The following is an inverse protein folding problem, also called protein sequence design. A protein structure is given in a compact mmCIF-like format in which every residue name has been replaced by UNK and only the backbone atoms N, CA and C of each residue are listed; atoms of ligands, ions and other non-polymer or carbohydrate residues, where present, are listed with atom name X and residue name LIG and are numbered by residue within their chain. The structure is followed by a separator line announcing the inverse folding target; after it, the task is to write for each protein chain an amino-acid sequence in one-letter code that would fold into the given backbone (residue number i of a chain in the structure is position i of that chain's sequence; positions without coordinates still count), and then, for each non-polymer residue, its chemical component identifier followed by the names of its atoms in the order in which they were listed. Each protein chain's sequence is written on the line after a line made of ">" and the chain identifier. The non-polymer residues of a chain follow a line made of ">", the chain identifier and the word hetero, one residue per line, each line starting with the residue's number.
data_IF_200531661311
#
_entry.id   IF_200531661311
#
_cell.length_a   1.000
_cell.length_b   1.000
_cell.length_c   1.000
_cell.angle_alpha   90.00
_cell.angle_beta   90.00
_cell.angle_gamma   90.00
#
_symmetry.space_group_name_H-M   'P 1'
#
loop_
_entity.id
_entity.type
_entity.pdbx_description
1 polymer ?
#
# COMPACT_ATOMS: atom_id res chain seq x y z
N UNK A 1 6.75 -1.44 23.52
CA UNK A 1 4.92 -1.84 23.41
C UNK A 1 4.51 -2.86 21.90
N UNK A 2 5.45 -2.84 21.11
CA UNK A 2 4.89 -3.56 19.59
C UNK A 2 5.66 -4.97 20.18
N UNK A 3 6.60 -5.02 20.52
CA UNK A 3 7.19 -6.39 20.93
C UNK A 3 6.43 -6.85 22.30
N UNK A 4 5.78 -6.40 22.79
CA UNK A 4 4.85 -6.93 23.95
C UNK A 4 3.46 -7.85 23.63
N UNK A 5 3.16 -7.03 22.47
CA UNK A 5 1.97 -7.11 21.94
C UNK A 5 1.88 -8.40 21.04
N UNK A 6 3.02 -8.39 19.61
CA UNK A 6 3.78 -9.46 19.85
C UNK A 6 3.72 -10.84 20.43
N UNK A 7 4.52 -11.04 21.47
CA UNK A 7 4.76 -11.80 22.98
C UNK A 7 3.16 -12.29 23.37
N UNK A 8 2.05 -11.41 23.40
CA UNK A 8 0.86 -11.51 23.79
C UNK A 8 0.55 -12.58 22.73
N UNK A 9 0.12 -11.87 21.45
CA UNK A 9 -0.20 -12.77 20.35
C UNK A 9 -0.05 -13.98 19.93
N UNK A 10 1.22 -14.25 20.21
CA UNK A 10 1.63 -15.93 20.13
C UNK A 10 1.40 -16.88 21.45
N UNK A 11 1.69 -15.95 22.22
CA UNK A 11 0.59 -16.71 23.93
C UNK A 11 -0.07 -17.12 23.81
N UNK A 12 -1.23 -16.70 23.25
CA UNK A 12 -2.71 -16.40 23.16
C UNK A 12 -2.71 -17.53 21.71
N UNK A 13 -2.19 -17.47 20.93
CA UNK A 13 -2.48 -18.79 20.17
C UNK A 13 -1.51 -19.84 20.48
N UNK A 14 -0.51 -20.15 20.97
CA UNK A 14 0.13 -21.16 21.21
C UNK A 14 -0.93 -21.89 22.41
N UNK A 15 -1.45 -21.26 23.16
CA UNK A 15 -2.42 -21.77 24.78
C UNK A 15 -3.63 -22.15 23.76
N UNK A 16 -4.17 -22.48 23.12
CA UNK A 16 -5.64 -22.67 22.56
C UNK A 16 -6.48 -21.90 22.84
N UNK A 17 -5.68 -20.49 23.59
CA UNK A 17 -6.69 -19.70 24.41
C UNK A 17 -7.87 -19.23 23.26
N UNK A 18 -7.26 -18.68 22.48
CA UNK A 18 -7.96 -17.98 20.70
C UNK A 18 -7.16 -17.71 19.77
N UNK A 19 -7.14 -19.03 19.18
CA UNK A 19 -6.98 -18.57 17.68
C UNK A 19 -6.58 -17.80 16.95
N UNK A 20 -5.62 -17.26 15.89
CA UNK A 20 -5.81 -16.03 15.45
C UNK A 20 -6.77 -16.55 14.09
N UNK A 21 -7.34 -15.72 14.19
CA UNK A 21 -8.47 -15.91 13.17
C UNK A 21 -8.57 -13.96 12.36
N UNK A 22 -8.79 -13.88 10.80
CA UNK A 22 -8.84 -13.01 10.45
C UNK A 22 -10.26 -12.55 10.32
N UNK A 23 -11.23 -13.82 10.51
CA UNK A 23 -12.66 -13.71 10.15
C UNK A 23 -13.66 -12.42 11.18
N UNK A 24 -13.04 -13.24 12.64
CA UNK A 24 -13.75 -13.02 13.68
C UNK A 24 -12.81 -11.76 14.08
N UNK A 25 -11.95 -11.11 13.57
CA UNK A 25 -11.19 -10.46 14.11
C UNK A 25 -10.78 -10.69 15.91
N UNK A 26 -10.14 -11.43 15.78
CA UNK A 26 -9.76 -12.19 17.48
C UNK A 26 -8.68 -11.24 17.81
N UNK A 27 -8.91 -11.59 19.24
CA UNK A 27 -7.57 -10.71 19.98
C UNK A 27 -6.77 -11.06 19.51
N UNK A 28 -6.17 -12.50 19.59
CA UNK A 28 -4.81 -12.24 19.20
C UNK A 28 -3.99 -12.17 17.76
N UNK A 29 -5.24 -12.02 16.89
CA UNK A 29 -4.90 -11.57 15.55
C UNK A 29 -4.59 -10.14 15.49
N UNK A 30 -5.60 -9.03 16.32
CA UNK A 30 -5.57 -7.41 16.67
C UNK A 30 -3.88 -7.80 17.21
N UNK A 31 -3.77 -8.13 18.30
CA UNK A 31 -2.44 -7.94 19.06
C UNK A 31 -0.90 -8.33 18.13
N UNK A 32 -1.34 -9.30 17.25
CA UNK A 32 -0.44 -9.80 16.17
C UNK A 32 -0.18 -8.69 15.28
N UNK A 33 -1.25 -8.28 14.65
CA UNK A 33 -0.84 -7.19 13.29
C UNK A 33 -0.60 -5.91 13.81
N UNK A 34 -1.07 -5.85 15.38
CA UNK A 34 -0.82 -4.36 16.16
C UNK A 34 0.72 -4.20 16.64
N UNK A 35 1.26 -5.61 17.04
CA UNK A 35 2.58 -5.70 17.20
C UNK A 35 3.60 -5.13 16.31
N UNK A 36 3.05 -6.06 15.17
CA UNK A 36 3.90 -5.70 13.74
C UNK A 36 3.40 -4.60 12.93
N UNK A 37 2.81 -4.09 13.13
CA UNK A 37 2.77 -2.90 12.87
C UNK A 37 3.23 -1.47 13.47
N UNK A 38 3.55 -1.91 15.10
CA UNK A 38 4.18 -1.17 15.92
C UNK A 38 6.04 -1.57 16.09
N UNK A 39 6.32 -2.58 15.18
CA UNK A 39 7.88 -3.09 14.96
C UNK A 39 8.21 -2.56 13.69
N UNK A 40 7.48 -2.78 12.54
CA UNK A 40 7.52 -1.83 11.37
C UNK A 40 7.98 -0.13 11.11
N UNK A 41 6.66 -0.17 12.25
CA UNK A 41 6.29 1.83 12.45
C UNK A 41 7.78 2.20 13.01
N UNK A 42 8.36 1.39 14.28
CA UNK A 42 9.40 1.60 14.80
C UNK A 42 10.58 1.78 13.99
N UNK A 43 11.15 0.72 13.40
CA UNK A 43 12.10 1.06 12.23
C UNK A 43 11.99 2.07 11.24
N UNK A 44 10.97 2.11 10.45
CA UNK A 44 11.01 3.47 9.85
C UNK A 44 11.47 4.62 10.53
N UNK A 45 11.43 4.69 11.76
CA UNK A 45 11.28 6.52 12.63
C UNK A 45 12.70 6.02 12.82
N UNK A 46 13.34 4.96 13.27
CA UNK A 46 14.99 5.03 13.34
C UNK A 46 15.32 5.52 11.76
N UNK A 47 14.78 4.75 10.47
CA UNK A 47 15.55 4.86 9.27
C UNK A 47 15.45 6.98 9.31
N UNK A 48 14.63 6.98 9.48
CA UNK A 48 14.09 8.05 8.58
C UNK A 48 14.40 9.67 9.67
N UNK A 49 13.92 9.41 11.27
CA UNK A 49 14.13 10.38 12.16
C UNK A 49 16.27 10.42 12.48
N UNK A 50 15.98 9.23 12.86
CA UNK A 50 17.28 8.81 13.48
C UNK A 50 18.39 8.73 12.54
N UNK A 51 18.44 8.34 11.94
CA UNK A 51 19.26 7.92 10.64
C UNK A 51 19.68 9.19 9.38
N UNK A 52 18.67 9.96 9.52
CA UNK A 52 18.25 10.88 8.73
C UNK A 52 17.95 10.44 6.91
N UNK A 53 17.46 9.33 6.98
CA UNK A 53 17.37 9.64 5.45
C UNK A 53 15.91 9.39 4.91
N UNK A 54 15.91 10.78 5.22
CA UNK A 54 14.83 11.62 4.44
C UNK A 54 14.38 11.70 3.12
N UNK A 55 14.93 11.86 2.73
CA UNK A 55 14.98 12.28 1.12
C UNK A 55 14.13 10.88 0.24
N UNK A 56 14.58 9.60 0.46
CA UNK A 56 13.80 8.50 -0.38
C UNK A 56 12.89 8.26 0.37
N UNK A 57 12.15 8.63 1.29
CA UNK A 57 11.01 8.34 1.81
C UNK A 57 9.77 9.39 1.91
N UNK A 58 9.72 11.10 1.42
CA UNK A 58 9.35 11.69 0.92
C UNK A 58 7.93 11.30 0.39
N UNK A 59 7.94 10.29 -0.36
CA UNK A 59 6.65 10.04 -1.13
C UNK A 59 5.73 9.08 -0.46
N UNK A 60 6.02 8.14 0.93
CA UNK A 60 5.77 7.73 1.95
C UNK A 60 5.03 8.79 2.60
N UNK A 61 5.64 9.93 2.57
CA UNK A 61 5.21 11.40 4.09
C UNK A 61 3.67 11.61 3.29
N UNK A 62 3.82 11.89 1.53
CA UNK A 62 3.08 12.50 0.57
C UNK A 62 1.89 11.71 0.89
N UNK A 63 1.91 10.58 0.70
CA UNK A 63 0.71 9.89 0.71
C UNK A 63 0.56 9.53 1.86
N UNK A 64 1.00 9.66 3.62
CA UNK A 64 0.72 9.75 4.42
C UNK A 64 -0.26 11.45 4.81
N UNK A 65 -0.21 12.18 4.68
CA UNK A 65 -0.62 13.25 4.78
C UNK A 65 -2.12 13.51 3.71
N UNK A 66 -1.88 12.58 2.96
CA UNK A 66 -3.48 12.33 2.59
C UNK A 66 -3.67 11.11 2.48
N UNK A 67 -3.44 10.07 3.14
CA UNK A 67 -4.00 8.94 3.12
C UNK A 67 -5.06 8.21 3.14
N UNK A 68 -6.35 9.57 3.67
CA UNK A 68 -7.70 9.09 3.88
C UNK A 68 -8.33 9.64 1.92
N UNK A 69 -7.77 10.28 1.38
CA UNK A 69 -8.39 10.23 0.14
C UNK A 69 -7.88 9.52 -0.98
N UNK A 70 -6.17 9.23 -0.79
CA UNK A 70 -5.57 8.06 -1.01
C UNK A 70 -6.22 6.57 -0.93
N UNK A 71 -7.23 6.48 0.45
CA UNK A 71 -7.45 5.32 0.98
C UNK A 71 -9.36 5.00 -0.07
N UNK A 72 -9.83 6.16 -0.27
CA UNK A 72 -11.34 6.06 -0.51
C UNK A 72 -11.24 6.05 -2.14
N UNK A 73 -10.29 6.56 -2.63
CA UNK A 73 -10.02 6.96 -4.37
C UNK A 73 -9.52 5.20 -4.54
N UNK A 74 -8.72 4.87 -3.65
CA UNK A 74 -7.68 3.61 -4.67
C UNK A 74 -9.17 2.91 -4.31
N UNK A 75 -10.08 2.26 -2.98
CA UNK A 75 -10.78 1.83 -2.81
C UNK A 75 -12.37 1.99 -3.86
N UNK A 76 -12.53 3.08 -4.44
CA UNK A 76 -13.64 2.72 -5.19
C UNK A 76 -12.87 2.79 -6.65
N UNK A 77 -11.54 2.30 -7.00
CA UNK A 77 -11.28 1.74 -8.11
C UNK A 77 -10.93 2.65 -9.28
N UNK A 78 -10.63 4.01 -8.18
CA UNK A 78 -10.15 5.23 -9.41
C UNK A 78 -9.32 5.14 -10.45
N UNK A 79 -8.14 4.19 -10.03
CA UNK A 79 -7.18 4.07 -10.69
C UNK A 79 -7.15 3.28 -11.82
N UNK A 80 -7.98 2.00 -11.52
CA UNK A 80 -8.63 1.07 -12.62
C UNK A 80 -9.40 1.93 -13.39
N UNK A 81 -10.26 2.75 -12.89
CA UNK A 81 -11.02 3.58 -13.95
C UNK A 81 -10.48 4.84 -14.88
N UNK A 82 -9.13 4.98 -14.13
CA UNK A 82 -8.34 5.94 -14.87
C UNK A 82 -7.62 5.32 -15.98
N UNK A 83 -6.71 4.23 -15.48
CA UNK A 83 -6.10 3.74 -16.70
C UNK A 83 -6.81 2.95 -17.74
N UNK A 84 -8.01 2.30 -17.41
CA UNK A 84 -9.17 1.23 -17.94
C UNK A 84 -10.35 2.86 -19.45
N UNK A 85 -10.03 4.03 -18.77
CA UNK A 85 -10.67 5.19 -19.15
C UNK A 85 -9.62 5.71 -20.70
N UNK A 86 -8.57 5.56 -19.98
CA UNK A 86 -7.71 5.80 -21.54
C UNK A 86 -7.63 4.37 -22.78
N UNK A 87 -8.62 4.55 -23.77
CA UNK A 87 -8.51 3.65 -25.13
C UNK A 87 -8.33 4.26 -26.03
N UNK A 88 -7.34 3.81 -27.08
CA UNK A 88 -6.83 4.27 -28.58
C UNK A 88 -7.93 4.08 -29.38
N UNK A 89 -8.73 4.87 -29.95
CA UNK A 89 -10.08 4.06 -31.25
C UNK A 89 -10.75 2.90 -31.00
N UNK A 90 -10.54 1.82 -30.24
CA UNK A 90 -11.49 0.68 -30.14
C UNK A 90 -10.90 0.24 -28.35
N UNK A 91 -11.94 -0.19 -27.92
CA UNK A 91 -11.70 -0.89 -26.44
C UNK A 91 -11.00 -1.46 -26.34
N UNK A 92 -10.74 -2.61 -27.44
CA UNK A 92 -9.90 -3.61 -27.30
C UNK A 92 -8.47 -3.10 -27.26
N UNK A 93 -8.33 -2.55 -27.61
CA UNK A 93 -6.68 -1.26 -27.64
C UNK A 93 -7.03 -0.04 -26.24
N UNK A 94 -6.80 -0.76 -24.92
CA UNK A 94 -7.06 0.08 -23.96
C UNK A 94 -5.59 0.62 -23.60
N UNK A 95 -5.05 1.22 -22.81
CA UNK A 95 -3.70 1.48 -22.07
C UNK A 95 -3.86 0.02 -21.10
N UNK A 96 -4.55 -0.29 -20.45
CA UNK A 96 -4.35 -1.86 -19.68
C UNK A 96 -3.64 -2.87 -20.98
N UNK A 97 -3.98 -2.85 -21.98
CA UNK A 97 -3.54 -4.53 -23.13
C UNK A 97 -2.03 -3.57 -23.31
N UNK A 98 -2.02 -2.49 -23.49
CA UNK A 98 -0.36 -1.79 -24.21
C UNK A 98 0.33 -1.81 -22.55
N UNK A 99 0.04 -1.44 -22.01
CA UNK A 99 0.90 -1.93 -20.45
C UNK A 99 1.06 -3.31 -20.51
N UNK A 100 0.03 -3.96 -20.20
CA UNK A 100 0.17 -5.73 -20.34
C UNK A 100 1.32 -5.95 -21.46
N UNK A 101 0.91 -5.74 -22.56
CA UNK A 101 2.00 -5.83 -23.57
C UNK A 101 3.74 -5.71 -23.30
N UNK A 102 3.52 -4.49 -22.83
CA UNK A 102 5.30 -3.51 -23.09
C UNK A 102 6.02 -4.16 -21.71
N UNK A 103 5.23 -4.53 -20.63
CA UNK A 103 6.08 -4.39 -19.25
C UNK A 103 5.29 -5.93 -19.02
N UNK A 104 4.64 -6.64 -19.58
CA UNK A 104 4.68 -8.41 -19.35
C UNK A 104 5.64 -9.16 -19.78
N UNK A 105 5.58 -8.44 -21.58
CA UNK A 105 5.76 -9.58 -22.64
C UNK A 105 7.62 -9.01 -22.74
N UNK A 106 7.95 -7.96 -22.60
CA UNK A 106 8.98 -7.42 -23.15
C UNK A 106 10.24 -7.40 -21.79
N UNK A 107 9.71 -7.49 -20.33
CA UNK A 107 10.46 -7.12 -19.78
C UNK A 107 10.66 -8.03 -18.46
N UNK A 108 9.35 -8.98 -18.22
CA UNK A 108 9.33 -9.98 -17.28
C UNK A 108 9.18 -11.88 -17.40
N UNK A 109 8.91 -11.87 -18.27
CA UNK A 109 8.87 -13.35 -19.11
C UNK A 109 7.21 -13.95 -18.22
N UNK A 110 6.76 -13.45 -17.41
CA UNK A 110 6.20 -14.40 -15.95
C UNK A 110 4.07 -13.43 -15.89
N UNK A 111 3.38 -13.52 -16.27
CA UNK A 111 1.99 -12.75 -16.06
C UNK A 111 2.29 -12.60 -14.39
N UNK A 112 1.91 -13.63 -13.63
CA UNK A 112 2.17 -13.43 -11.91
C UNK A 112 2.43 -12.54 -11.51
N UNK A 113 3.86 -12.22 -11.78
CA UNK A 113 4.79 -11.43 -11.41
C UNK A 113 4.67 -10.20 -11.72
N UNK A 114 4.72 -10.03 -13.28
CA UNK A 114 4.28 -8.50 -13.92
C UNK A 114 2.76 -7.74 -14.22
N UNK A 115 1.67 -9.00 -12.93
CA UNK A 115 0.38 -8.88 -12.32
C UNK A 115 1.16 -7.69 -10.92
N UNK A 116 1.39 -8.23 -10.15
CA UNK A 116 2.07 -7.64 -8.78
C UNK A 116 2.99 -6.75 -9.21
N UNK A 117 3.61 -6.68 -9.89
CA UNK A 117 4.65 -5.23 -10.05
C UNK A 117 3.92 -4.46 -10.62
N UNK A 118 3.12 -4.48 -11.57
CA UNK A 118 2.09 -3.54 -12.06
C UNK A 118 1.72 -2.66 -10.81
N UNK A 119 0.99 -3.67 -10.33
CA UNK A 119 -0.02 -3.39 -8.87
C UNK A 119 0.67 -1.89 -7.88
N UNK A 120 1.84 -2.79 -7.31
CA UNK A 120 2.58 -2.22 -6.64
C UNK A 120 3.26 -0.82 -7.11
N UNK A 121 4.13 -0.99 -8.46
CA UNK A 121 4.66 -0.09 -9.29
C UNK A 121 3.93 1.39 -9.93
N UNK A 122 2.69 0.80 -10.42
CA UNK A 122 2.16 1.59 -10.99
C UNK A 122 0.98 2.28 -10.41
N UNK A 123 0.71 1.78 -9.17
CA UNK A 123 -0.70 1.89 -8.00
C UNK A 123 0.27 3.09 -6.65
N UNK A 124 1.10 2.57 -6.40
CA UNK A 124 1.98 3.22 -5.69
C UNK A 124 2.84 4.64 -6.16
N UNK A 125 3.26 4.35 -7.42
CA UNK A 125 3.43 5.47 -7.89
C UNK A 125 2.52 6.44 -8.45
N UNK A 126 1.56 5.84 -9.15
CA UNK A 126 0.49 6.83 -9.60
C UNK A 126 -0.29 7.90 -7.86
N UNK A 127 -0.20 7.08 -7.13
CA UNK A 127 -0.89 7.94 -5.68
C UNK A 127 0.20 8.30 -4.90
N UNK A 128 1.65 8.29 -5.23
CA UNK A 128 2.45 8.96 -4.44
C UNK A 128 2.91 10.30 -5.55
N UNK A 129 2.50 10.21 -6.73
CA UNK A 129 2.20 11.80 -7.71
C UNK A 129 1.07 12.38 -7.28
N UNK A 130 -0.10 11.57 -7.30
CA UNK A 130 -1.13 12.40 -6.98
C UNK A 130 -1.22 13.02 -5.83
N UNK A 131 -0.87 12.37 -4.28
CA UNK A 131 -0.26 13.04 -3.09
C UNK A 131 0.33 13.99 -3.02
N UNK A 132 1.45 14.18 -3.98
CA UNK A 132 2.47 14.89 -4.25
C UNK A 132 1.89 16.77 -4.89
N UNK A 133 1.15 16.12 -5.70
CA UNK A 133 0.42 17.84 -6.25
C UNK A 133 -0.67 18.10 -5.43
N UNK A 134 -1.18 17.14 -4.93
CA UNK A 134 -2.02 17.43 -3.54
C UNK A 134 -1.46 18.19 -2.43
N UNK A 135 -0.09 17.92 -2.04
CA UNK A 135 0.25 18.37 -1.11
C UNK A 135 1.41 19.64 -1.33
N UNK A 136 1.57 19.89 -2.80
CA UNK A 136 2.27 21.09 -3.22
C UNK A 136 0.98 22.07 -3.26
N UNK A 137 -0.49 21.84 -3.76
CA UNK A 137 -1.58 22.71 -3.79
C UNK A 137 -2.06 22.47 -2.59
N UNK A 138 -1.61 22.51 -1.30
CA UNK A 138 -1.68 22.33 0.19
C UNK A 138 -3.58 21.98 0.75
N UNK A 139 -3.68 21.23 -0.26
CA UNK A 139 -5.29 20.46 -0.17
C UNK A 139 -5.03 19.23 0.95
N UNK A 140 -5.47 19.03 1.78
CA UNK A 140 -5.38 17.94 2.56
C UNK A 140 -6.62 17.92 2.68
N UNK A 141 -7.50 16.18 2.97
CA UNK A 141 -8.68 16.35 3.02
C UNK A 141 -8.40 15.50 4.64
N UNK A 142 -8.99 16.29 5.33
CA UNK A 142 -9.00 15.39 7.10
C UNK A 142 -10.85 15.15 7.66
N UNK A 143 -10.82 14.00 7.99
CA UNK A 143 -12.19 14.10 8.60
C UNK A 143 -12.31 14.93 9.85
#
# INVERSE_FOLDING_TARGET
>A
MGLVLLIIAIILHFTDAIPINKQLYSFSYVCFTAGAAGIVFSGFYILIDVLGLRTPFLFLEWIGMNAMLVFVMAAEGIFAAFVNGWYYEDPRNSLVHWIKKHVFDNVWHSERVGTIMYVIFAEITFWSVVAGVLHKLRIYWKL
#
